data_IF_577364472044
#
_entry.id   IF_577364472044
#
_cell.length_a   1.000
_cell.length_b   1.000
_cell.length_c   1.000
_cell.angle_alpha   90.00
_cell.angle_beta   90.00
_cell.angle_gamma   90.00
#
_symmetry.space_group_name_H-M   'P 1'
#
loop_
_entity.id
_entity.type
_entity.pdbx_description
1 polymer ?
#
# COMPACT_ATOMS: atom_id res chain seq x y z
N UNK A 1 -4.86 -3.50 -5.18
CA UNK A 1 -3.97 -2.84 -4.29
C UNK A 1 -2.89 -2.60 -4.38
N UNK A 2 -2.24 -1.83 -3.71
CA UNK A 2 -0.83 -1.25 -3.34
C UNK A 2 -0.26 -1.81 -2.02
N UNK A 3 0.79 -2.43 -1.43
CA UNK A 3 1.29 -2.65 -0.34
C UNK A 3 2.58 -2.83 -0.14
N UNK A 4 3.30 -2.71 0.68
CA UNK A 4 4.78 -2.80 0.74
C UNK A 4 5.44 -2.23 2.16
N UNK A 5 6.42 -2.33 2.31
CA UNK A 5 7.39 -2.26 3.18
C UNK A 5 7.97 -0.83 3.14
N UNK A 6 7.53 -0.29 4.94
CA UNK A 6 7.75 0.91 5.60
C UNK A 6 9.04 1.68 4.84
N UNK A 7 10.22 1.33 4.86
CA UNK A 7 11.13 1.96 4.84
C UNK A 7 11.85 2.06 3.55
N UNK A 8 11.21 2.28 2.42
CA UNK A 8 11.12 2.58 1.39
C UNK A 8 11.15 4.34 0.70
N UNK A 9 12.18 4.70 0.50
CA UNK A 9 11.97 6.26 0.17
C UNK A 9 11.56 6.37 -0.90
N UNK A 10 11.10 7.50 -0.91
CA UNK A 10 10.11 8.41 -2.15
C UNK A 10 10.79 8.05 -3.76
N UNK A 11 12.11 8.44 -3.87
CA UNK A 11 12.57 8.18 -5.16
C UNK A 11 12.80 6.94 -5.23
N UNK A 12 13.15 5.75 -4.57
CA UNK A 12 13.19 4.42 -4.75
C UNK A 12 11.52 3.74 -5.38
N UNK A 13 11.01 4.64 -4.27
CA UNK A 13 9.16 4.26 -4.67
C UNK A 13 8.98 4.55 -6.13
N UNK A 14 9.08 5.79 -6.04
CA UNK A 14 8.52 6.03 -7.71
C UNK A 14 9.01 5.96 -8.86
N UNK A 15 10.33 5.28 -8.66
CA UNK A 15 10.96 4.60 -9.65
C UNK A 15 10.42 3.32 -9.99
N UNK A 16 10.17 2.73 -9.23
CA UNK A 16 9.53 1.22 -8.92
C UNK A 16 7.93 1.22 -9.92
N UNK A 17 7.69 2.44 -9.15
CA UNK A 17 6.05 2.60 -9.70
C UNK A 17 6.06 2.60 -11.14
N UNK A 18 6.55 3.91 -11.47
CA UNK A 18 7.08 3.64 -13.35
C UNK A 18 7.31 2.38 -14.15
N UNK A 19 8.32 1.56 -13.53
CA UNK A 19 8.83 0.55 -13.99
C UNK A 19 6.97 -0.33 -13.73
N UNK A 20 6.65 -1.02 -12.85
CA UNK A 20 5.76 -2.08 -12.46
C UNK A 20 4.53 -1.54 -12.67
N UNK A 21 3.81 -0.67 -12.40
CA UNK A 21 2.18 -0.25 -12.16
C UNK A 21 2.20 0.88 -13.53
N UNK A 22 3.42 1.49 -13.86
CA UNK A 22 2.46 2.31 -15.48
C UNK A 22 1.93 1.11 -16.32
N UNK A 23 2.24 -0.21 -16.98
CA UNK A 23 0.74 -0.94 -17.53
C UNK A 23 -0.32 -0.97 -16.99
N UNK A 24 -0.39 -0.96 -16.09
CA UNK A 24 -1.54 -1.02 -15.41
C UNK A 24 -2.71 0.12 -15.08
N UNK A 25 -1.71 1.38 -15.32
CA UNK A 25 -2.44 2.46 -15.20
C UNK A 25 -3.42 2.06 -16.44
N UNK A 26 -4.82 2.54 -16.06
CA UNK A 26 -5.90 2.76 -17.22
C UNK A 26 -7.27 3.05 -16.32
N UNK A 27 -8.04 3.41 -16.98
CA UNK A 27 -9.27 4.26 -16.90
C UNK A 27 -10.22 2.74 -16.54
N UNK A 28 -10.74 3.16 -15.50
CA UNK A 28 -11.98 2.16 -15.06
C UNK A 28 -11.24 1.33 -14.06
N UNK A 29 -10.26 1.47 -13.58
CA UNK A 29 -9.50 0.74 -12.30
C UNK A 29 -9.42 1.78 -10.88
N UNK A 30 -9.98 0.64 -9.93
CA UNK A 30 -9.56 1.84 -8.91
C UNK A 30 -8.60 1.44 -7.91
N UNK A 31 -8.09 1.65 -7.10
CA UNK A 31 -6.70 1.31 -6.79
C UNK A 31 -6.62 1.25 -5.16
N UNK A 32 -6.96 0.91 -4.26
CA UNK A 32 -6.56 0.34 -2.86
C UNK A 32 -5.16 0.75 -2.27
N UNK A 33 -5.06 1.62 -1.02
CA UNK A 33 -3.88 1.95 -0.78
C UNK A 33 -3.83 1.96 0.93
N UNK A 34 -3.60 1.45 1.44
CA UNK A 34 -3.38 1.90 3.29
C UNK A 34 -2.45 2.76 3.68
N UNK A 35 -2.53 3.30 4.96
CA UNK A 35 -1.97 5.00 5.40
C UNK A 35 -0.63 4.68 5.99
N UNK A 36 0.16 3.50 6.21
CA UNK A 36 1.59 3.17 6.04
C UNK A 36 2.39 4.50 5.74
N UNK A 37 3.46 4.54 6.52
CA UNK A 37 4.76 5.19 5.64
C UNK A 37 5.34 4.15 4.65
N UNK A 38 6.05 4.89 3.74
CA UNK A 38 6.80 3.68 2.69
C UNK A 38 5.87 3.62 2.04
N UNK A 39 5.75 2.69 1.50
CA UNK A 39 4.89 2.18 0.03
C UNK A 39 3.88 2.72 -0.19
N UNK A 40 3.10 2.84 1.12
CA UNK A 40 1.88 3.39 1.06
C UNK A 40 1.73 4.78 0.49
N UNK A 41 2.17 5.62 1.58
CA UNK A 41 2.79 6.68 1.42
C UNK A 41 2.76 7.54 0.02
N UNK A 42 3.71 6.54 -0.56
CA UNK A 42 4.22 6.90 -1.73
C UNK A 42 3.83 6.75 -3.04
N UNK A 43 2.73 5.76 -2.70
CA UNK A 43 1.74 4.92 -3.76
C UNK A 43 0.63 6.10 -3.87
N UNK A 44 0.23 6.78 -2.63
CA UNK A 44 -0.78 7.74 -2.85
C UNK A 44 -0.58 8.85 -3.10
N UNK A 45 0.63 9.18 -3.23
CA UNK A 45 1.03 10.39 -3.87
C UNK A 45 1.13 10.04 -5.48
N UNK A 46 1.63 9.12 -6.07
CA UNK A 46 2.28 8.78 -7.49
C UNK A 46 0.46 8.13 -8.11
N UNK A 47 -0.60 7.91 -7.38
CA UNK A 47 -1.78 7.50 -7.96
C UNK A 47 -2.34 8.56 -8.08
N UNK A 48 -2.23 10.01 -6.91
CA UNK A 48 -3.35 10.88 -7.15
C UNK A 48 -2.78 11.48 -8.60
N UNK A 49 -0.60 11.64 -8.25
CA UNK A 49 -0.43 12.64 -9.25
C UNK A 49 -0.53 12.43 -10.70
N UNK A 50 -1.07 10.49 -10.60
CA UNK A 50 -1.32 10.44 -12.42
C UNK A 50 -3.26 10.14 -12.63
N UNK A 51 -3.62 11.02 -11.82
CA UNK A 51 -5.29 11.13 -12.42
C UNK A 51 -5.85 9.82 -11.93
N UNK A 52 -5.50 8.42 -11.12
CA UNK A 52 -6.59 7.51 -10.66
C UNK A 52 -6.97 7.25 -9.80
N UNK A 53 -8.15 6.67 -9.92
CA UNK A 53 -9.03 6.52 -8.65
C UNK A 53 -8.68 5.61 -7.41
N UNK A 54 -8.14 6.32 -6.98
CA UNK A 54 -7.59 5.91 -5.55
C UNK A 54 -8.45 5.82 -4.49
N UNK A 55 -8.54 4.49 -3.66
CA UNK A 55 -8.98 4.63 -2.45
C UNK A 55 -8.12 4.34 -1.02
N UNK A 56 -8.18 5.14 -0.13
CA UNK A 56 -7.11 4.78 0.82
C UNK A 56 -8.47 4.01 2.33
N UNK A 57 -7.88 3.17 2.55
CA UNK A 57 -8.57 2.14 3.89
C UNK A 57 -7.88 2.30 4.93
N UNK A 58 -8.49 3.27 5.42
CA UNK A 58 -7.80 3.11 7.32
C UNK A 58 -8.73 1.99 8.62
N UNK A 59 -7.88 1.71 9.17
CA UNK A 59 -7.95 0.87 9.63
C UNK A 59 -9.11 1.42 11.01
N UNK A 60 -9.23 2.58 11.64
CA UNK A 60 -9.67 3.29 12.35
C UNK A 60 -10.50 4.37 11.52
N UNK A 61 -10.96 5.68 12.12
CA UNK A 61 -11.36 6.51 11.14
C UNK A 61 -10.24 7.66 10.76
N UNK A 62 -11.00 8.41 9.71
CA UNK A 62 -10.09 9.42 9.11
C UNK A 62 -9.46 10.55 9.94
N UNK A 63 -9.66 10.84 11.24
CA UNK A 63 -9.28 11.40 12.01
C UNK A 63 -8.32 11.05 13.21
N UNK A 64 -8.57 10.09 13.12
CA UNK A 64 -7.36 9.25 13.99
C UNK A 64 -6.42 8.90 13.23
N UNK A 65 -5.66 8.88 12.39
CA UNK A 65 -4.77 8.63 11.07
C UNK A 65 -3.84 10.06 11.12
N UNK A 66 -2.52 9.28 11.33
CA UNK A 66 -1.14 10.55 11.56
C UNK A 66 -1.77 11.92 10.72
N UNK A 67 -0.75 12.78 11.08
CA UNK A 67 -1.00 14.39 10.81
C UNK A 67 -0.26 14.58 9.81
N UNK A 68 0.47 13.67 8.70
CA UNK A 68 1.16 13.87 7.68
C UNK A 68 0.29 13.04 6.54
N UNK A 69 -0.48 12.11 6.97
CA UNK A 69 -1.53 11.70 5.92
C UNK A 69 -2.57 12.21 5.63
N UNK A 70 -3.51 13.03 6.93
CA UNK A 70 -4.00 13.83 6.45
C UNK A 70 -4.12 14.94 5.12
N UNK A 71 -3.41 15.62 4.75
CA UNK A 71 -3.73 16.52 3.04
C UNK A 71 -3.54 15.35 1.98
N UNK A 72 -3.14 14.08 2.20
CA UNK A 72 -3.28 13.11 1.33
C UNK A 72 -4.69 12.36 1.34
N UNK A 73 -5.46 12.50 2.60
CA UNK A 73 -6.79 11.79 2.53
C UNK A 73 -7.93 12.56 2.11
N UNK A 74 -7.41 13.88 2.08
CA UNK A 74 -8.38 15.11 1.31
C UNK A 74 -8.38 15.16 -0.05
N UNK A 75 -7.26 14.43 -1.02
CA UNK A 75 -7.26 14.40 -1.79
C UNK A 75 -7.98 13.25 -2.75
N UNK A 76 -7.65 11.89 -1.75
CA UNK A 76 -8.29 10.08 -2.26
C UNK A 76 -9.76 10.50 -2.68
N UNK A 77 -10.38 9.66 -3.69
CA UNK A 77 -11.58 9.58 -4.03
C UNK A 77 -12.63 9.48 -2.89
N UNK A 78 -12.17 8.38 -2.33
CA UNK A 78 -13.01 8.17 -1.22
C UNK A 78 -11.57 7.34 0.53
N UNK A 79 -12.52 7.69 1.32
CA UNK A 79 -11.97 6.91 2.29
C UNK A 79 -12.86 5.88 3.09
N UNK A 80 -12.03 4.60 3.13
CA UNK A 80 -12.64 3.35 3.74
C UNK A 80 -12.15 3.34 5.28
N UNK A 81 -13.14 3.68 5.96
CA UNK A 81 -13.18 3.31 7.47
C UNK A 81 -13.33 2.17 8.29
N UNK A 82 -12.79 1.73 8.57
CA UNK A 82 -12.85 0.14 9.15
C UNK A 82 -13.08 0.39 10.58
N UNK A 83 -12.86 0.96 11.42
CA UNK A 83 -13.22 1.43 12.69
C UNK A 83 -13.31 0.56 13.69
N UNK A 84 -11.90 -0.27 13.19
CA UNK A 84 -11.51 -1.59 14.15
C UNK A 84 -11.14 -1.13 15.26
N UNK A 85 -11.29 -1.85 16.33
CA UNK A 85 -10.65 -1.64 17.67
C UNK A 85 -9.31 -1.15 17.83
N UNK A 86 -8.60 -0.30 18.52
CA UNK A 86 -7.30 0.15 18.47
C UNK A 86 -6.08 -1.41 18.97
N UNK A 87 -5.40 -2.22 18.21
CA UNK A 87 -4.70 -2.83 18.43
C UNK A 87 -3.82 -3.24 17.54
N UNK A 88 -2.46 -3.71 18.17
CA UNK A 88 -1.63 -4.36 17.23
C UNK A 88 -2.01 -4.76 15.47
N UNK A 89 -2.80 -5.58 15.56
CA UNK A 89 -3.00 -6.27 14.64
C UNK A 89 -3.78 -5.48 13.54
N UNK A 90 -4.85 -4.01 14.01
CA UNK A 90 -5.62 -3.73 13.24
C UNK A 90 -5.11 -3.20 11.91
N UNK A 91 -3.81 -2.77 11.89
CA UNK A 91 -3.21 -2.98 9.95
C UNK A 91 -3.42 -4.10 9.41
N UNK A 92 -2.86 -5.40 10.25
CA UNK A 92 -3.17 -6.73 9.09
C UNK A 92 -4.54 -6.96 8.92
N UNK A 93 -5.53 -6.78 10.04
CA UNK A 93 -6.59 -6.52 9.16
C UNK A 93 -7.59 -5.91 8.41
N UNK A 94 -6.44 -4.32 8.29
CA UNK A 94 -7.32 -3.65 7.43
C UNK A 94 -6.40 -4.37 5.73
N UNK A 95 -5.15 -4.81 6.13
CA UNK A 95 -4.68 -5.42 4.46
C UNK A 95 -5.66 -6.57 4.42
N UNK A 96 -5.94 -6.89 5.03
CA UNK A 96 -6.85 -8.37 4.54
C UNK A 96 -8.33 -8.12 3.77
N UNK A 97 -8.51 -6.74 4.03
CA UNK A 97 -9.72 -6.39 3.92
C UNK A 97 -9.54 -6.19 2.37
N UNK A 98 -8.58 -5.36 2.50
CA UNK A 98 -8.11 -4.71 0.79
C UNK A 98 -7.82 -5.38 0.33
N UNK A 99 -7.31 -7.07 0.23
CA UNK A 99 -7.10 -7.66 -0.25
C UNK A 99 -8.74 -8.71 -0.62
N UNK A 100 -9.48 -8.66 0.09
CA UNK A 100 -10.68 -9.14 -0.23
C UNK A 100 -11.54 -8.43 -1.31
N UNK A 101 -11.37 -7.27 -1.47
CA UNK A 101 -12.01 -6.10 -2.33
C UNK A 101 -10.93 -6.04 -3.74
N UNK A 102 -9.72 -6.69 -3.37
CA UNK A 102 -8.64 -6.28 -4.42
C UNK A 102 -8.90 -7.67 -5.60
N UNK A 103 -8.79 -7.66 -7.23
CA UNK A 103 -8.34 -8.44 -7.88
C UNK A 103 -6.89 -8.90 -8.22
N UNK A 104 -6.07 -7.60 -7.90
CA UNK A 104 -4.84 -7.54 -7.99
C UNK A 104 -4.32 -7.22 -7.33
N UNK A 105 -2.73 -7.73 -6.64
CA UNK A 105 -2.12 -6.96 -5.30
C UNK A 105 -0.87 -7.14 -5.54
N UNK A 106 -0.61 -5.42 -5.70
CA UNK A 106 1.19 -5.59 -5.99
C UNK A 106 2.31 -5.42 -4.53
N UNK A 107 2.96 -6.16 -4.19
CA UNK A 107 3.53 -5.96 -2.59
C UNK A 107 4.91 -5.75 -2.87
N UNK A 108 5.30 -4.84 -2.52
CA UNK A 108 6.77 -4.04 -2.52
C UNK A 108 7.54 -4.69 -1.11
N UNK A 109 8.19 -4.94 -1.47
CA UNK A 109 8.62 -5.76 0.12
C UNK A 109 10.71 -5.52 -0.05
N UNK A 110 11.47 -4.94 0.63
CA UNK A 110 12.70 -4.58 1.05
C UNK A 110 12.99 -5.30 1.89
N UNK A 111 12.62 -6.97 2.40
CA UNK A 111 13.54 -8.02 2.38
C UNK A 111 13.25 -7.83 4.76
N UNK A 112 12.52 -6.76 4.62
CA UNK A 112 12.71 -6.30 6.35
C UNK A 112 11.32 -6.32 6.66
N UNK A 113 10.95 -7.18 8.05
CA UNK A 113 9.53 -6.92 8.40
C UNK A 113 8.85 -8.33 8.02
N UNK A 114 7.75 -8.65 8.43
CA UNK A 114 6.71 -9.15 7.84
C UNK A 114 5.34 -9.31 7.74
N UNK A 115 5.20 -7.65 7.63
CA UNK A 115 3.46 -7.29 7.08
C UNK A 115 3.00 -7.30 6.04
N UNK A 116 3.85 -7.15 4.99
CA UNK A 116 4.03 -7.31 3.35
C UNK A 116 3.80 -8.79 3.03
N UNK A 117 4.72 -9.84 3.50
CA UNK A 117 4.72 -11.05 3.18
C UNK A 117 3.79 -11.63 3.50
N UNK A 118 3.48 -11.35 4.90
CA UNK A 118 2.20 -12.10 5.36
C UNK A 118 0.64 -11.62 4.51
N UNK A 119 0.50 -10.33 4.47
CA UNK A 119 -0.47 -9.88 2.77
C UNK A 119 -0.54 -10.50 1.87
N UNK A 120 1.02 -10.83 1.41
CA UNK A 120 1.01 -11.32 -0.24
C UNK A 120 0.33 -13.03 0.32
N UNK A 121 0.80 -13.43 1.29
CA UNK A 121 0.06 -14.68 0.96
C UNK A 121 -0.64 -15.29 1.70
N UNK A 122 -1.58 -14.03 2.27
CA UNK A 122 -2.68 -14.49 2.61
C UNK A 122 -3.74 -13.93 1.07
N UNK A 123 -3.06 -13.38 -0.21
CA UNK A 123 -3.60 -12.87 -1.22
C UNK A 123 -3.44 -14.26 -2.39
N UNK A 124 -2.46 -15.13 -2.01
CA UNK A 124 -2.55 -15.90 -2.38
C UNK A 124 -2.80 -17.43 -2.32
N UNK A 125 -3.38 -17.25 -0.87
CA UNK A 125 -4.52 -18.11 0.12
C UNK A 125 -6.26 -18.33 -0.81
N UNK A 126 -6.24 -16.61 -1.02
CA UNK A 126 -7.28 -16.02 -1.88
C UNK A 126 -7.61 -15.91 -2.79
N UNK A 127 -6.24 -16.48 -3.61
CA UNK A 127 -5.97 -16.63 -5.30
C UNK A 127 -6.38 -15.61 -5.94
N UNK A 128 -5.76 -14.09 -5.39
CA UNK A 128 -5.74 -12.82 -6.31
C UNK A 128 -4.70 -13.13 -7.08
N UNK A 129 -4.63 -12.19 -8.04
CA UNK A 129 -3.63 -12.43 -8.91
C UNK A 129 -2.31 -11.59 -8.01
N UNK A 130 -0.85 -11.99 -8.03
CA UNK A 130 -0.14 -11.56 -6.85
C UNK A 130 0.98 -10.69 -7.60
N UNK A 131 1.59 -9.95 -7.43
CA UNK A 131 3.09 -9.41 -7.97
C UNK A 131 3.89 -8.94 -6.77
N UNK A 132 4.69 -9.48 -6.72
CA UNK A 132 5.33 -9.70 -5.26
C UNK A 132 7.03 -8.62 -6.14
N UNK A 133 7.24 -7.81 -5.45
CA UNK A 133 8.15 -6.42 -6.11
C UNK A 133 9.34 -6.89 -5.68
N UNK A 134 10.42 -7.09 -5.55
CA UNK A 134 11.73 -6.48 -4.37
C UNK A 134 12.22 -5.70 -4.34
N UNK A 135 12.75 -5.00 -3.42
CA UNK A 135 12.66 -3.62 -3.27
C UNK A 135 14.17 -3.59 -2.67
N UNK A 136 15.18 -2.93 -3.45
CA UNK A 136 16.90 -2.49 -2.81
C UNK A 136 16.63 -1.46 -2.25
N UNK A 137 16.93 -0.91 -1.05
CA UNK A 137 16.73 0.02 -0.37
C UNK A 137 18.42 -0.08 -0.08
N UNK A 138 19.27 1.23 -0.11
CA UNK A 138 20.13 1.59 -0.21
C UNK A 138 21.23 1.82 1.07
N UNK A 139 22.37 0.69 1.60
CA UNK A 139 22.64 1.09 2.56
C UNK A 139 21.58 -0.03 3.73
N UNK A 140 20.77 -0.57 3.50
CA UNK A 140 19.74 -1.98 3.91
C UNK A 140 20.25 -3.19 4.14
N UNK A 141 21.40 -3.42 3.07
CA UNK A 141 21.90 -4.57 3.43
C UNK A 141 23.70 -4.57 3.35
N UNK A 142 23.75 -3.81 4.65
CA UNK A 142 24.95 -3.75 5.22
C UNK A 142 25.89 -4.71 6.27
N UNK A 143 25.01 -6.04 6.76
CA UNK A 143 25.38 -7.01 6.70
C UNK A 143 26.36 -7.69 6.51
N UNK A 144 26.98 -7.87 5.48
CA UNK A 144 27.46 -9.06 4.88
C UNK A 144 28.89 -8.96 5.32
#
# INVERSE_FOLDING_TARGET
MITGSRDVDRETARTLFEQQLSPFLSHGRTWLVGTARGIDQWAMEWLIENSESCWAVVPYSRFKQPQWVQPWLEQVDRIVELQLPKRKTAGAIRNRHMVDLAGIVFGFWSGKGGGTIKTLKYALRQRREVHAIPVFVPGGDKTK
#
